data_IF_012516017788
#
_entry.id   IF_012516017788
#
_cell.length_a   1.000
_cell.length_b   1.000
_cell.length_c   1.000
_cell.angle_alpha   90.00
_cell.angle_beta   90.00
_cell.angle_gamma   90.00
#
_symmetry.space_group_name_H-M   'P 1'
#
loop_
_entity.id
_entity.type
_entity.pdbx_description
1 polymer ?
#
# COMPACT_ATOMS: atom_id res chain seq x y z
N UNK A 1 -12.22 2.10 17.36
CA UNK A 1 -11.79 0.47 17.31
C UNK A 1 -11.87 -0.26 18.99
N UNK A 2 -11.60 0.74 19.71
CA UNK A 2 -11.46 0.22 21.74
C UNK A 2 -12.62 -0.36 21.73
N UNK A 3 -14.04 -0.23 21.15
CA UNK A 3 -15.15 -0.31 21.97
C UNK A 3 -15.80 -1.77 21.72
N UNK A 4 -15.07 -2.52 20.28
CA UNK A 4 -15.49 -4.33 19.99
C UNK A 4 -14.35 -5.14 20.85
N UNK A 5 -12.98 -4.68 20.96
CA UNK A 5 -12.45 -5.13 21.54
C UNK A 5 -12.80 -5.39 23.69
N UNK A 6 -13.44 -4.24 23.66
CA UNK A 6 -13.21 -4.36 24.99
C UNK A 6 -14.67 -4.77 25.50
N UNK A 7 -15.93 -4.85 24.53
CA UNK A 7 -17.07 -5.56 24.37
C UNK A 7 -16.69 -7.03 24.74
N UNK A 8 -15.70 -7.92 23.54
CA UNK A 8 -15.42 -9.83 23.01
C UNK A 8 -14.79 -9.64 24.96
N UNK A 9 -13.66 -9.04 25.07
CA UNK A 9 -13.47 -9.16 26.77
C UNK A 9 -14.16 -9.45 27.51
N UNK A 10 -15.29 -8.36 27.68
CA UNK A 10 -16.51 -8.23 28.84
C UNK A 10 -16.85 -9.60 28.84
N UNK A 11 -17.36 -9.94 27.45
CA UNK A 11 -18.53 -10.75 27.80
C UNK A 11 -18.18 -11.65 27.76
N UNK A 12 -16.75 -12.49 27.08
CA UNK A 12 -16.10 -13.67 27.01
C UNK A 12 -15.55 -13.54 28.92
N UNK A 13 -14.94 -12.53 29.48
CA UNK A 13 -14.57 -12.66 30.85
C UNK A 13 -15.89 -13.46 31.90
N UNK A 14 -17.38 -12.70 31.13
CA UNK A 14 -18.33 -13.56 32.71
C UNK A 14 -18.66 -14.74 32.16
N UNK A 15 -18.36 -15.18 31.36
CA UNK A 15 -19.12 -16.16 30.32
C UNK A 15 -17.80 -17.71 30.83
N UNK A 16 -16.75 -17.02 30.66
CA UNK A 16 -15.74 -18.44 30.92
C UNK A 16 -15.43 -18.98 32.22
N UNK A 17 -16.22 -18.49 33.20
CA UNK A 17 -15.73 -18.70 34.80
C UNK A 17 -16.40 -20.35 35.04
N UNK A 18 -16.48 -20.86 33.86
CA UNK A 18 -17.28 -22.19 34.13
C UNK A 18 -16.54 -23.08 33.24
N UNK A 19 -15.18 -22.71 32.85
CA UNK A 19 -14.59 -23.79 31.71
C UNK A 19 -13.49 -24.10 32.68
N UNK A 20 -12.98 -25.57 32.59
CA UNK A 20 -11.89 -26.33 33.44
C UNK A 20 -10.71 -25.58 33.14
N UNK A 21 -10.12 -25.24 32.24
CA UNK A 21 -8.70 -24.90 31.17
C UNK A 21 -8.60 -23.49 31.24
N UNK A 22 -9.02 -22.71 32.27
CA UNK A 22 -8.83 -21.19 32.02
C UNK A 22 -7.76 -20.92 31.60
N UNK A 23 -6.35 -21.09 32.53
CA UNK A 23 -5.14 -20.54 32.54
C UNK A 23 -4.58 -20.48 30.92
N UNK A 24 -4.77 -21.31 30.21
CA UNK A 24 -4.05 -21.57 29.33
C UNK A 24 -5.12 -20.85 28.11
N UNK A 25 -6.89 -20.65 28.12
CA UNK A 25 -7.21 -19.82 27.19
C UNK A 25 -7.68 -18.66 27.77
N UNK A 26 -7.05 -18.00 28.99
CA UNK A 26 -6.58 -16.52 29.10
C UNK A 26 -5.14 -16.28 28.61
N UNK A 27 -4.55 -17.20 28.62
CA UNK A 27 -3.16 -16.52 28.05
C UNK A 27 -3.39 -16.52 26.45
N UNK A 28 -4.10 -17.40 25.44
CA UNK A 28 -4.07 -17.17 24.07
C UNK A 28 -5.14 -16.43 24.10
N UNK A 29 -6.18 -15.72 24.95
CA UNK A 29 -6.75 -14.27 24.72
C UNK A 29 -5.86 -12.87 25.11
N UNK A 30 -5.28 -13.47 25.68
CA UNK A 30 -4.19 -11.98 26.56
C UNK A 30 -3.42 -12.06 25.22
N UNK A 31 -2.41 -12.84 24.29
CA UNK A 31 -1.83 -12.47 23.25
C UNK A 31 -2.98 -12.40 22.20
N UNK A 32 -4.08 -12.68 22.31
CA UNK A 32 -4.92 -12.35 20.74
C UNK A 32 -5.42 -10.68 20.78
N UNK A 33 -5.21 -10.55 22.50
CA UNK A 33 -5.83 -8.75 22.65
C UNK A 33 -4.64 -8.14 22.03
N UNK A 34 -3.14 -8.30 22.48
CA UNK A 34 -2.21 -8.12 22.12
C UNK A 34 -2.18 -7.05 20.90
N UNK A 35 -2.24 -8.95 19.93
CA UNK A 35 -1.97 -8.50 18.50
C UNK A 35 -3.21 -7.82 17.92
N UNK A 36 -4.45 -8.10 18.66
CA UNK A 36 -5.74 -6.70 17.81
C UNK A 36 -5.69 -4.94 18.07
N UNK A 37 -4.76 -5.14 19.29
CA UNK A 37 -4.93 -4.11 19.83
C UNK A 37 -3.75 -3.02 19.25
N UNK A 38 -2.95 -4.24 18.70
CA UNK A 38 -1.37 -3.49 18.20
C UNK A 38 -1.62 -3.13 16.76
N UNK A 39 -1.66 -1.61 16.55
CA UNK A 39 -1.76 -1.22 14.92
C UNK A 39 -0.14 -2.34 14.87
N UNK A 40 -0.64 -2.24 13.04
CA UNK A 40 0.57 -2.64 12.57
C UNK A 40 1.17 -4.39 13.16
N UNK A 41 0.85 -4.66 13.36
CA UNK A 41 1.02 -6.03 14.47
C UNK A 41 1.66 -7.31 13.40
N UNK A 42 0.95 -7.05 12.41
CA UNK A 42 1.54 -8.33 11.59
C UNK A 42 3.06 -7.92 10.55
N UNK A 43 3.21 -6.36 10.31
CA UNK A 43 4.34 -5.79 9.70
C UNK A 43 5.10 -6.21 10.74
N UNK A 44 5.04 -5.63 12.20
CA UNK A 44 6.07 -5.60 13.10
C UNK A 44 6.69 -6.54 13.52
N UNK A 45 6.03 -7.89 13.37
CA UNK A 45 6.47 -9.25 13.63
C UNK A 45 6.99 -9.87 12.05
N UNK A 46 6.78 -9.55 11.38
CA UNK A 46 7.23 -9.59 10.27
C UNK A 46 8.87 -8.68 9.76
N UNK A 47 8.88 -7.76 10.19
CA UNK A 47 10.31 -6.87 10.30
C UNK A 47 11.12 -7.56 11.39
N UNK A 48 10.36 -7.94 12.97
CA UNK A 48 11.72 -8.83 13.80
C UNK A 48 11.89 -9.83 13.19
N UNK A 49 11.32 -10.63 12.17
CA UNK A 49 11.68 -11.76 11.88
C UNK A 49 12.59 -11.52 10.46
N UNK A 50 12.25 -10.54 9.49
CA UNK A 50 13.57 -10.45 8.62
C UNK A 50 14.90 -9.62 8.97
N UNK A 51 14.63 -9.25 10.01
CA UNK A 51 15.73 -8.79 10.80
C UNK A 51 17.12 -10.15 11.17
N UNK A 52 16.48 -11.32 11.16
CA UNK A 52 17.45 -11.89 11.32
C UNK A 52 17.78 -12.66 10.53
N UNK A 53 17.43 -12.39 9.21
CA UNK A 53 18.05 -13.04 7.66
C UNK A 53 19.07 -12.37 7.47
N UNK A 54 19.75 -12.92 6.70
CA UNK A 54 21.49 -12.36 6.16
C UNK A 54 20.94 -11.15 5.22
N UNK A 55 21.22 -10.34 4.24
CA UNK A 55 21.04 -9.46 2.89
C UNK A 55 19.62 -8.98 2.68
N UNK A 56 18.29 -9.01 3.87
CA UNK A 56 17.51 -8.30 3.55
C UNK A 56 17.51 -6.83 3.13
N UNK A 57 18.79 -5.90 3.48
CA UNK A 57 18.64 -4.62 2.84
C UNK A 57 18.77 -4.96 1.15
N UNK A 58 19.94 -5.57 0.88
CA UNK A 58 19.90 -5.62 -0.68
C UNK A 58 18.81 -6.47 -1.15
N UNK A 59 17.56 -7.33 -0.97
CA UNK A 59 16.27 -7.77 -1.49
C UNK A 59 15.95 -6.33 -1.70
N UNK A 60 15.47 -5.74 0.38
CA UNK A 60 14.67 -4.61 0.20
C UNK A 60 15.02 -3.61 -1.48
N UNK A 61 16.31 -3.24 -1.65
CA UNK A 61 16.70 -1.91 -2.17
C UNK A 61 16.04 -2.38 -3.90
N UNK A 62 16.25 -3.78 -4.25
CA UNK A 62 15.94 -4.36 -5.46
C UNK A 62 14.26 -4.25 -5.88
N UNK A 63 13.64 -4.88 -4.50
CA UNK A 63 12.45 -4.64 -5.21
C UNK A 63 11.82 -3.14 -4.93
N UNK A 64 12.62 -2.28 -4.37
CA UNK A 64 12.08 -0.92 -3.97
C UNK A 64 12.62 -0.13 -5.77
N UNK A 65 14.14 -0.08 -6.15
CA UNK A 65 14.12 -0.52 -7.38
C UNK A 65 12.55 -0.81 -8.58
N UNK A 66 12.38 -2.12 -8.51
CA UNK A 66 11.90 -2.61 -9.15
C UNK A 66 10.14 -2.03 -8.84
N UNK A 67 9.90 -1.27 -8.10
CA UNK A 67 8.39 -0.80 -7.88
C UNK A 67 8.85 0.47 -8.78
N UNK A 68 9.87 1.11 -8.16
CA UNK A 68 10.18 2.18 -8.75
C UNK A 68 9.99 2.61 -10.47
N UNK A 69 11.06 1.60 -10.91
CA UNK A 69 11.21 1.42 -12.28
C UNK A 69 9.94 1.21 -13.25
N UNK A 70 8.96 0.29 -12.57
CA UNK A 70 7.76 -0.17 -13.03
C UNK A 70 6.87 0.99 -12.90
N UNK A 71 7.09 1.59 -12.10
CA UNK A 71 5.85 2.88 -11.76
C UNK A 71 6.16 4.02 -12.46
N UNK A 72 7.43 4.43 -13.12
CA UNK A 72 7.21 5.37 -13.89
C UNK A 72 7.63 4.72 -15.48
N UNK A 73 7.45 3.24 -15.65
CA UNK A 73 7.37 2.89 -17.32
C UNK A 73 5.98 3.05 -17.90
N UNK A 74 5.08 3.12 -17.10
CA UNK A 74 3.93 3.78 -17.09
C UNK A 74 2.69 3.06 -18.35
N UNK A 75 3.78 1.98 -19.25
CA UNK A 75 2.65 1.68 -20.37
C UNK A 75 2.64 0.05 -20.12
N UNK A 76 3.32 -0.52 -19.16
CA UNK A 76 3.44 -1.90 -18.97
C UNK A 76 2.42 -2.24 -17.89
N UNK A 77 1.66 -1.84 -17.00
CA UNK A 77 1.15 -2.00 -15.91
C UNK A 77 -0.14 -1.71 -16.31
N UNK A 78 -1.43 -3.17 -15.51
CA UNK A 78 -2.75 -2.97 -15.12
C UNK A 78 -3.00 -2.02 -14.12
N UNK A 79 -3.69 -1.38 -14.09
CA UNK A 79 -4.51 -1.00 -12.75
C UNK A 79 -4.35 -1.08 -11.90
N UNK A 80 -4.58 -2.67 -11.48
CA UNK A 80 -4.86 -3.35 -10.25
C UNK A 80 -3.21 -3.66 -9.89
N UNK A 81 -1.60 -3.58 -10.59
CA UNK A 81 -0.70 -4.07 -10.84
C UNK A 81 0.00 -2.08 -10.21
N UNK A 82 -0.32 -1.19 -10.73
CA UNK A 82 0.21 -0.11 -10.57
C UNK A 82 -0.40 0.09 -8.94
N UNK A 83 -1.62 -0.58 -8.65
CA UNK A 83 -2.01 0.09 -7.49
C UNK A 83 -1.80 -0.87 -5.77
N UNK A 84 -1.15 -2.25 -6.48
CA UNK A 84 -0.61 -2.94 -5.58
C UNK A 84 0.71 -2.53 -5.23
N UNK A 85 1.73 -1.64 -6.71
CA UNK A 85 2.96 -1.29 -6.77
C UNK A 85 3.03 -0.15 -5.59
N UNK A 86 2.14 0.79 -5.71
CA UNK A 86 2.04 1.95 -4.66
C UNK A 86 1.59 1.81 -3.19
N UNK A 87 0.95 0.35 -2.93
CA UNK A 87 0.45 0.11 -1.37
C UNK A 87 1.78 -0.74 -1.14
N UNK A 88 2.43 -1.41 -1.64
CA UNK A 88 3.98 -2.15 -0.84
C UNK A 88 5.04 -0.66 -1.23
N UNK A 89 5.48 0.20 -1.84
CA UNK A 89 6.26 1.12 -2.00
C UNK A 89 6.52 1.78 -0.90
N UNK A 90 5.37 2.74 -0.08
CA UNK A 90 5.31 3.16 1.20
C UNK A 90 6.38 2.41 2.64
N UNK A 91 5.61 1.11 2.39
CA UNK A 91 6.29 0.15 3.22
C UNK A 91 7.53 -0.27 3.25
N UNK A 92 8.34 -0.57 1.95
CA UNK A 92 9.33 -1.24 1.73
C UNK A 92 10.31 0.34 2.06
N UNK A 93 10.29 1.33 1.92
CA UNK A 93 11.04 2.13 1.92
C UNK A 93 11.08 2.41 3.31
N UNK A 94 10.02 2.03 4.06
CA UNK A 94 10.15 2.60 5.83
C UNK A 94 10.83 1.45 5.77
N UNK A 95 10.75 -0.16 5.72
CA UNK A 95 11.77 -0.76 6.19
C UNK A 95 12.85 -1.23 6.00
N UNK A 96 13.21 -0.13 4.45
CA UNK A 96 14.51 -0.05 4.49
C UNK A 96 15.62 0.91 5.12
N UNK A 97 14.64 1.67 5.38
CA UNK A 97 15.15 2.98 6.07
C UNK A 97 15.41 2.62 7.40
N UNK A 98 16.43 1.30 7.98
CA UNK A 98 16.28 0.93 9.47
C UNK A 98 17.19 1.71 9.87
N UNK A 99 17.84 2.16 9.18
CA UNK A 99 19.16 3.20 9.78
C UNK A 99 19.75 4.82 8.98
N UNK A 100 20.31 5.49 9.14
CA UNK A 100 21.03 6.31 8.20
C UNK A 100 21.90 6.04 6.89
N UNK A 101 22.49 5.26 7.38
CA UNK A 101 23.27 4.31 6.54
C UNK A 101 22.21 3.78 5.23
N UNK A 102 21.67 2.77 5.28
CA UNK A 102 20.83 2.33 4.49
C UNK A 102 19.97 3.05 3.91
N UNK A 103 19.41 4.29 4.54
CA UNK A 103 18.37 5.45 3.93
C UNK A 103 19.38 6.32 2.92
N UNK A 104 20.61 6.64 3.27
CA UNK A 104 21.80 7.21 2.17
C UNK A 104 21.86 6.07 0.72
N UNK A 105 21.99 5.08 0.92
CA UNK A 105 22.46 4.14 0.18
C UNK A 105 20.89 3.64 -0.90
N UNK A 106 20.21 3.73 -0.29
CA UNK A 106 18.68 4.01 -1.13
C UNK A 106 18.45 5.05 -2.23
N UNK A 107 18.60 5.82 -1.15
CA UNK A 107 18.55 7.32 -1.68
C UNK A 107 19.60 7.35 -2.65
N UNK A 108 20.84 7.17 -2.82
CA UNK A 108 21.65 7.30 -3.90
C UNK A 108 21.58 6.18 -5.16
N UNK A 109 21.05 5.28 -4.98
CA UNK A 109 20.26 4.29 -6.14
C UNK A 109 18.67 4.85 -7.02
N UNK A 110 17.58 5.28 -6.10
CA UNK A 110 16.76 5.62 -6.42
C UNK A 110 16.59 7.02 -6.25
N UNK A 111 16.75 8.04 -5.93
CA UNK A 111 16.79 8.98 -5.45
C UNK A 111 15.72 9.79 -4.75
N UNK A 112 15.69 9.89 -3.89
CA UNK A 112 14.63 10.88 -3.31
C UNK A 112 13.47 11.36 -3.71
N UNK A 113 13.81 12.46 -4.80
CA UNK A 113 12.55 12.82 -5.56
C UNK A 113 12.24 12.42 -6.13
N UNK A 114 12.14 10.99 -7.20
CA UNK A 114 11.85 10.19 -7.78
C UNK A 114 10.76 9.73 -6.71
N UNK A 115 11.07 9.05 -6.10
CA UNK A 115 9.89 8.33 -4.37
C UNK A 115 8.79 9.53 -4.22
N UNK A 116 9.33 10.90 -4.12
CA UNK A 116 8.78 11.87 -3.36
C UNK A 116 7.28 12.10 -4.52
N UNK A 117 8.01 12.08 -5.86
CA UNK A 117 6.85 12.37 -7.25
C UNK A 117 6.00 11.57 -7.23
N UNK A 118 6.19 10.24 -6.70
CA UNK A 118 5.51 9.08 -7.47
C UNK A 118 4.30 9.48 -6.18
N UNK A 119 4.71 9.39 -5.08
CA UNK A 119 3.61 9.97 -3.77
C UNK A 119 2.95 10.82 -4.04
N UNK A 120 3.40 11.87 -4.94
CA UNK A 120 2.66 13.44 -4.97
C UNK A 120 1.34 13.11 -6.12
N UNK A 121 2.14 12.46 -7.23
CA UNK A 121 1.58 11.60 -8.27
C UNK A 121 -0.02 11.11 -7.89
N UNK A 122 0.05 9.92 -7.37
CA UNK A 122 -0.76 9.50 -6.66
C UNK A 122 -1.16 9.18 -5.07
N UNK A 123 -1.60 10.08 -4.56
CA UNK A 123 -1.64 10.69 -3.16
C UNK A 123 -2.97 9.71 -2.15
N UNK A 124 -3.65 9.20 -3.26
CA UNK A 124 -4.77 8.54 -2.87
C UNK A 124 -4.76 6.76 -3.32
N UNK A 125 -4.76 5.90 -3.02
CA UNK A 125 -5.13 4.58 -4.01
C UNK A 125 -5.92 3.59 -3.23
N UNK A 126 -6.67 2.77 -4.28
CA UNK A 126 -7.58 1.68 -3.58
C UNK A 126 -6.88 0.42 -2.76
N UNK A 127 -7.57 0.10 -1.73
CA UNK A 127 -6.90 -0.63 -1.04
C UNK A 127 -8.49 -1.94 -1.16
N UNK A 128 -9.24 -1.73 -1.25
CA UNK A 128 -10.92 -2.52 -1.12
C UNK A 128 -11.53 -1.50 -1.67
N UNK A 129 -12.55 -2.16 -2.41
CA UNK A 129 -13.80 -1.18 -3.33
C UNK A 129 -14.38 0.17 -2.78
N UNK A 130 -14.24 0.28 -1.25
CA UNK A 130 -14.58 1.32 -0.39
C UNK A 130 -13.41 2.08 0.52
N UNK A 131 -12.50 1.15 0.36
CA UNK A 131 -11.28 1.48 1.06
C UNK A 131 -9.83 2.29 0.41
N UNK A 132 -9.95 3.21 0.66
CA UNK A 132 -8.76 4.43 -0.29
C UNK A 132 -7.90 4.60 0.79
N UNK A 133 -6.62 4.13 0.48
CA UNK A 133 -5.61 4.02 1.00
C UNK A 133 -4.17 5.70 0.69
N UNK A 134 -4.10 5.78 1.28
CA UNK A 134 -2.80 7.19 1.25
C UNK A 134 -1.21 6.83 1.37
N UNK A 135 -0.67 6.70 0.47
CA UNK A 135 1.16 5.71 0.42
C UNK A 135 2.01 6.85 1.82
N UNK A 136 1.38 8.15 1.86
CA UNK A 136 2.07 9.07 2.77
C UNK A 136 1.19 9.13 4.17
N UNK A 137 0.34 8.66 4.37
CA UNK A 137 -0.27 8.49 5.52
C UNK A 137 0.06 6.96 6.23
N UNK A 138 0.20 6.33 5.45
CA UNK A 138 0.98 4.81 5.51
C UNK A 138 2.34 5.49 6.49
N UNK A 139 3.22 6.39 5.31
CA UNK A 139 4.54 6.16 6.09
C UNK A 139 4.40 7.19 7.34
N UNK A 140 3.53 7.85 7.44
CA UNK A 140 3.66 8.88 8.82
C UNK A 140 3.19 7.75 9.52
N UNK A 141 2.49 7.10 10.02
CA UNK A 141 1.74 5.97 10.83
C UNK A 141 3.23 5.43 11.12
N UNK A 142 3.57 4.72 10.15
CA UNK A 142 4.82 3.67 10.62
C UNK A 142 6.11 4.53 11.11
N UNK A 143 6.12 6.24 11.24
CA UNK A 143 7.50 6.81 11.39
C UNK A 143 7.40 6.44 12.89
N UNK A 144 6.68 6.29 14.06
CA UNK A 144 6.86 6.09 15.10
C UNK A 144 7.20 5.24 15.88
N UNK A 145 7.13 4.01 15.14
CA UNK A 145 7.72 2.52 14.91
C UNK A 145 8.88 2.32 14.62
N UNK A 146 9.42 3.19 13.43
CA UNK A 146 10.73 3.45 12.99
C UNK A 146 11.45 4.50 13.21
N UNK A 147 11.86 5.01 14.34
CA UNK A 147 12.73 6.09 14.71
C UNK A 147 13.52 6.57 13.22
N UNK A 148 14.48 5.67 13.04
CA UNK A 148 15.59 5.80 11.70
C UNK A 148 14.77 6.50 10.46
N UNK A 149 13.79 6.16 10.05
CA UNK A 149 12.83 6.87 9.49
C UNK A 149 11.80 7.97 9.73
N UNK A 150 11.57 8.23 11.12
CA UNK A 150 11.15 9.21 11.34
C UNK A 150 12.31 11.06 11.40
N UNK A 151 13.51 10.71 11.26
CA UNK A 151 14.36 11.98 10.77
C UNK A 151 14.27 12.18 9.20
N UNK A 152 13.27 11.74 8.30
CA UNK A 152 13.48 12.08 7.17
C UNK A 152 11.69 12.71 7.09
N UNK A 153 11.88 14.18 7.66
CA UNK A 153 11.19 15.36 7.32
C UNK A 153 10.46 15.33 6.05
N UNK A 154 11.49 14.96 4.48
CA UNK A 154 10.65 15.22 3.34
C UNK A 154 9.70 14.42 3.09
N UNK A 155 9.50 13.19 3.48
CA UNK A 155 8.45 12.68 3.19
C UNK A 155 7.08 12.82 3.94
N UNK A 156 7.34 13.09 5.31
CA UNK A 156 6.52 13.43 6.18
C UNK A 156 5.69 14.92 6.37
N UNK A 157 6.73 16.03 5.25
CA UNK A 157 6.27 17.06 4.89
C UNK A 157 5.19 16.78 3.50
N UNK A 158 4.99 15.84 3.62
CA UNK A 158 3.97 15.44 2.25
C UNK A 158 2.18 16.06 2.48
N UNK A 159 1.47 16.31 2.37
CA UNK A 159 0.40 16.75 2.44
C UNK A 159 -0.44 15.73 2.22
N UNK A 160 -1.49 15.32 3.69
CA UNK A 160 -1.69 14.59 3.72
C UNK A 160 -3.09 14.24 2.95
N UNK A 161 -4.18 13.16 2.35
CA UNK A 161 -4.72 13.08 1.62
C UNK A 161 -6.24 14.17 2.00
N UNK A 162 -6.42 14.85 3.10
CA UNK A 162 -7.87 16.01 3.44
C UNK A 162 -7.20 17.01 2.92
N UNK A 163 -5.36 17.47 2.84
CA UNK A 163 -5.72 18.74 2.00
C UNK A 163 -5.75 19.34 0.46
N UNK A 164 -6.03 17.51 -0.33
CA UNK A 164 -5.53 17.64 -1.36
C UNK A 164 -6.89 18.18 -2.10
N UNK A 165 -6.84 19.22 -2.88
CA UNK A 165 -8.41 19.17 -3.53
C UNK A 165 -9.42 18.55 -4.81
N UNK A 166 -9.90 18.02 -4.16
CA UNK A 166 -10.83 16.91 -5.41
C UNK A 166 -10.01 16.97 -7.05
N UNK A 167 -9.19 16.05 -7.16
CA UNK A 167 -8.61 16.01 -8.52
C UNK A 167 -9.82 16.06 -8.98
N UNK A 168 -10.25 16.77 -9.92
CA UNK A 168 -11.10 17.07 -11.01
C UNK A 168 -11.25 15.73 -11.56
N UNK A 169 -12.31 14.98 -11.99
CA UNK A 169 -12.55 13.32 -12.41
C UNK A 169 -11.31 13.30 -13.37
N UNK A 170 -10.33 12.77 -12.66
CA UNK A 170 -9.39 12.07 -13.49
C UNK A 170 -9.77 11.55 -14.39
N UNK A 171 -10.33 11.94 -15.75
CA UNK A 171 -10.46 11.02 -16.98
C UNK A 171 -9.82 8.96 -16.31
N UNK A 172 -10.79 8.69 -15.93
CA UNK A 172 -11.36 7.22 -16.71
C UNK A 172 -10.72 7.31 -17.81
N UNK A 173 -9.50 6.46 -18.50
CA UNK A 173 -9.28 6.69 -20.00
C UNK A 173 -11.12 6.42 -20.99
N UNK A 174 -11.92 7.27 -20.83
CA UNK A 174 -12.59 7.68 -21.41
C UNK A 174 -12.36 8.30 -23.09
N UNK A 175 -11.36 8.78 -23.02
CA UNK A 175 -10.57 9.09 -24.10
C UNK A 175 -10.32 7.74 -24.75
N UNK A 176 -9.17 6.56 -24.07
CA UNK A 176 -8.96 5.60 -24.51
C UNK A 176 -10.25 5.01 -25.01
N UNK A 177 -11.16 4.42 -24.08
CA UNK A 177 -12.69 3.81 -24.52
C UNK A 177 -12.94 4.56 -25.84
N UNK A 178 -12.88 5.70 -25.85
CA UNK A 178 -14.03 6.57 -26.83
C UNK A 178 -13.51 6.03 -28.04
N UNK A 179 -11.81 6.21 -28.30
CA UNK A 179 -10.99 5.73 -29.26
C UNK A 179 -10.80 4.46 -29.27
N UNK A 180 -10.97 3.52 -28.66
CA UNK A 180 -11.17 1.85 -29.35
C UNK A 180 -12.34 1.59 -29.74
N UNK A 181 -13.78 2.28 -29.21
CA UNK A 181 -14.99 1.81 -29.76
C UNK A 181 -15.10 2.70 -31.27
N UNK A 182 -14.35 4.19 -31.41
CA UNK A 182 -14.67 3.98 -32.92
C UNK A 182 -13.64 3.86 -33.70
N UNK A 183 -12.39 3.49 -33.32
CA UNK A 183 -11.89 2.59 -34.45
C UNK A 183 -12.21 0.95 -34.56
N UNK A 184 -12.79 0.72 -33.41
CA UNK A 184 -13.29 -0.85 -33.57
C UNK A 184 -15.06 -0.50 -34.35
N UNK A 185 -15.81 0.44 -34.08
CA UNK A 185 -16.93 0.22 -35.03
C UNK A 185 -16.31 0.98 -36.49
N UNK A 186 -15.83 1.33 -36.61
CA UNK A 186 -15.08 1.45 -38.35
C UNK A 186 -14.68 0.05 -38.74
N UNK A 187 -13.92 -0.42 -38.08
CA UNK A 187 -13.47 -1.54 -38.61
C UNK A 187 -15.11 -2.83 -38.74
N UNK A 188 -15.66 -2.66 -37.88
CA UNK A 188 -16.85 -2.86 -37.67
C UNK A 188 -17.97 -3.11 -39.15
N UNK A 189 -17.74 -1.53 -40.06
CA UNK A 189 -18.70 -0.66 -40.93
C UNK A 189 -18.00 -1.04 -41.83
N UNK A 190 -16.76 -1.42 -41.96
CA UNK A 190 -15.98 -1.59 -43.08
C UNK A 190 -16.32 -2.74 -43.21
N UNK A 191 -16.16 -4.28 -42.26
CA UNK A 191 -16.52 -5.09 -42.69
C UNK A 191 -17.77 -5.59 -42.99
N UNK A 192 -18.77 -4.79 -42.88
CA UNK A 192 -20.35 -5.06 -43.23
C UNK A 192 -20.37 -4.24 -44.53
N UNK A 193 -19.84 -3.34 -44.88
CA UNK A 193 -19.76 -2.63 -46.55
C UNK A 193 -19.22 -3.68 -47.32
N UNK A 194 -18.29 -4.28 -47.16
CA UNK A 194 -17.50 -4.97 -47.78
C UNK A 194 -17.92 -6.97 -47.81
N UNK A 195 -19.01 -6.80 -46.85
CA UNK A 195 -20.01 -8.23 -46.85
C UNK A 195 -21.25 -8.00 -47.81
N UNK A 196 -21.95 -6.36 -48.31
CA UNK A 196 -22.93 -6.03 -48.39
C UNK A 196 -22.75 -6.32 -49.76
N UNK A 197 -21.72 -5.24 -50.47
CA UNK A 197 -20.93 -5.61 -52.10
C UNK A 197 -20.70 -6.91 -52.46
N UNK A 198 -20.52 -7.63 -51.57
CA UNK A 198 -20.37 -9.59 -52.34
C UNK A 198 -21.97 -10.07 -52.45
N UNK A 199 -22.90 -9.59 -51.94
CA UNK A 199 -24.08 -9.71 -52.34
C UNK A 199 -25.21 -9.42 -53.52
#
# INVERSE_FOLDING_TARGET
MCWLEILLHRTFTQVSIQWQDTDTMREELDDLQIFLSTRWAILLNLHAEMFRANTVEDILQVLIVFCVESLELDFALLFPERHMLLRVLPVLVVLATSSEKDADSLYRRVKINRLISIFKNDPVIPAFPDLHLSPVAIMKELSMYFPSFSSQTRFLALSAPHEILPRELQEYPSQIYQFFWTESLEILIEKKEQVVSKL
#
